data_IF_050100301705
#
_entry.id   IF_050100301705
#
_cell.length_a   1.000
_cell.length_b   1.000
_cell.length_c   1.000
_cell.angle_alpha   90.00
_cell.angle_beta   90.00
_cell.angle_gamma   90.00
#
_symmetry.space_group_name_H-M   'P 1'
#
loop_
_entity.id
_entity.type
_entity.pdbx_description
1 polymer ?
#
# COMPACT_ATOMS: atom_id res chain seq x y z
N UNK A 1 -14.88 -15.90 -4.66
CA UNK A 1 -14.06 -14.92 -4.09
C UNK A 1 -13.30 -14.79 -5.64
N UNK A 2 -12.78 -15.55 -6.40
CA UNK A 2 -12.25 -15.48 -7.43
C UNK A 2 -12.87 -14.56 -8.46
N UNK A 3 -14.20 -14.47 -8.57
CA UNK A 3 -15.14 -13.73 -9.41
C UNK A 3 -14.95 -12.65 -9.23
N UNK A 4 -14.73 -11.46 -8.07
CA UNK A 4 -14.75 -10.48 -7.89
C UNK A 4 -13.17 -9.95 -8.15
N UNK A 5 -12.74 -11.15 -8.32
CA UNK A 5 -11.09 -10.42 -8.35
C UNK A 5 -11.35 -9.24 -10.08
N UNK A 6 -10.32 -7.99 -9.80
CA UNK A 6 -10.00 -6.68 -10.51
C UNK A 6 -8.82 -7.31 -11.07
N UNK A 7 -8.77 -7.70 -12.56
CA UNK A 7 -7.29 -7.95 -12.96
C UNK A 7 -7.25 -7.26 -13.99
N UNK A 8 -6.24 -7.08 -14.34
CA UNK A 8 -5.40 -6.25 -15.62
C UNK A 8 -3.75 -6.47 -15.81
N UNK A 9 -3.37 -6.21 -17.20
CA UNK A 9 -2.10 -6.39 -17.59
C UNK A 9 -2.09 -5.51 -18.36
N UNK A 10 -0.28 -5.19 -18.02
CA UNK A 10 0.30 -4.40 -18.45
C UNK A 10 1.44 -5.17 -18.78
N UNK A 11 2.56 -4.55 -20.50
CA UNK A 11 3.81 -4.62 -21.12
C UNK A 11 4.75 -4.48 -19.66
N UNK A 12 5.38 -6.23 -19.20
CA UNK A 12 6.04 -5.96 -19.19
C UNK A 12 7.11 -5.30 -18.37
N UNK A 13 8.11 -4.89 -19.76
CA UNK A 13 8.89 -3.43 -20.24
C UNK A 13 8.78 -2.35 -19.72
N UNK A 14 6.92 -1.62 -19.60
CA UNK A 14 6.25 -0.64 -18.84
C UNK A 14 6.38 -0.88 -17.20
N UNK A 15 6.78 -1.68 -16.76
CA UNK A 15 6.32 -1.76 -15.19
C UNK A 15 8.34 -1.79 -14.24
N UNK A 16 8.33 -0.74 -13.55
CA UNK A 16 9.64 -0.43 -13.24
C UNK A 16 9.73 -0.92 -11.90
N UNK A 17 8.35 -1.22 -11.13
CA UNK A 17 8.41 -1.31 -9.35
C UNK A 17 7.02 -1.88 -9.10
N UNK A 18 6.89 -2.77 -8.79
CA UNK A 18 5.54 -3.19 -8.13
C UNK A 18 5.02 -3.03 -6.61
N UNK A 19 4.73 -2.84 -5.93
CA UNK A 19 3.75 -2.76 -4.47
C UNK A 19 2.75 -3.76 -4.37
N UNK A 20 2.75 -4.90 -3.59
CA UNK A 20 1.76 -5.53 -3.11
C UNK A 20 1.14 -5.21 -1.84
N UNK A 21 -0.19 -5.11 -1.49
CA UNK A 21 -0.68 -4.35 -0.03
C UNK A 21 -1.42 -5.18 0.45
N UNK A 22 -1.73 -5.57 1.52
CA UNK A 22 -3.40 -6.05 2.10
C UNK A 22 -3.82 -4.97 2.79
N UNK A 23 -5.17 -4.98 3.09
CA UNK A 23 -6.46 -4.29 3.22
C UNK A 23 -5.74 -3.04 4.51
N UNK A 24 -4.94 -3.84 5.95
CA UNK A 24 -4.23 -3.15 6.93
C UNK A 24 -3.29 -2.27 6.39
N UNK A 25 -2.47 -2.48 4.84
CA UNK A 25 -1.58 -1.42 4.56
C UNK A 25 -1.92 -0.24 4.14
N UNK A 26 -3.18 -0.55 2.93
CA UNK A 26 -4.06 0.60 2.38
C UNK A 26 -4.62 1.51 2.92
N UNK A 27 -5.07 1.43 4.14
CA UNK A 27 -5.56 2.38 5.76
C UNK A 27 -4.86 3.71 5.39
N UNK A 28 -3.83 3.57 4.90
CA UNK A 28 -2.92 5.22 5.10
C UNK A 28 -3.57 5.73 3.81
N UNK A 29 -3.99 5.22 2.66
CA UNK A 29 -5.17 6.06 1.75
C UNK A 29 -6.64 5.96 1.88
N UNK A 30 -6.57 4.57 2.28
CA UNK A 30 -8.68 4.47 2.05
C UNK A 30 -9.04 4.98 3.57
N UNK A 31 -8.64 4.46 4.54
CA UNK A 31 -9.03 5.10 6.11
C UNK A 31 -8.70 6.52 6.84
N UNK A 32 -7.57 6.64 6.54
CA UNK A 32 -6.95 7.79 6.69
C UNK A 32 -6.53 9.06 6.15
N UNK A 33 -6.62 8.99 4.65
CA UNK A 33 -6.46 9.95 3.31
C UNK A 33 -5.02 10.68 3.61
N UNK A 34 -4.04 10.35 3.89
CA UNK A 34 -3.16 10.65 4.31
C UNK A 34 -2.37 10.94 2.38
N UNK A 35 -2.92 10.71 1.65
CA UNK A 35 -2.54 10.82 0.37
C UNK A 35 -2.96 9.93 -0.61
N UNK A 36 -2.58 10.09 -2.00
CA UNK A 36 -2.67 9.72 -2.92
C UNK A 36 -2.45 8.18 -3.13
N UNK A 37 -2.58 7.43 -4.23
CA UNK A 37 -1.89 5.74 -4.18
C UNK A 37 -0.20 6.46 -4.74
N UNK A 38 -0.33 6.99 -5.60
CA UNK A 38 1.29 7.88 -6.11
C UNK A 38 1.81 7.91 -4.96
N UNK A 39 1.28 8.64 -3.92
CA UNK A 39 2.08 9.02 -2.91
C UNK A 39 2.30 7.84 -1.89
N UNK A 40 1.68 6.97 -1.73
CA UNK A 40 1.78 5.64 -1.17
C UNK A 40 2.61 4.93 -1.66
N UNK A 41 2.99 5.06 -3.19
CA UNK A 41 4.49 4.03 -3.82
C UNK A 41 4.97 5.25 -3.74
N UNK A 42 5.64 6.10 -3.84
CA UNK A 42 6.54 7.22 -3.47
C UNK A 42 7.02 7.31 -2.25
N UNK A 43 5.92 7.04 -1.12
CA UNK A 43 6.80 6.92 0.51
C UNK A 43 6.75 5.52 0.66
N UNK A 44 6.85 4.24 0.32
CA UNK A 44 7.36 2.92 -0.23
C UNK A 44 8.71 2.97 -1.03
N UNK A 45 8.47 3.36 -2.14
CA UNK A 45 9.91 3.36 -2.92
C UNK A 45 11.04 4.27 -2.14
N UNK A 46 10.84 5.19 -1.55
CA UNK A 46 11.98 6.22 -0.95
C UNK A 46 11.63 6.10 0.55
N UNK A 47 10.70 5.74 1.02
CA UNK A 47 11.34 5.03 2.50
C UNK A 47 11.33 3.71 3.07
N UNK A 48 10.81 2.83 2.51
CA UNK A 48 10.51 1.67 2.49
C UNK A 48 8.99 1.27 3.08
N UNK A 49 9.14 -0.07 2.91
CA UNK A 49 7.69 -1.12 2.95
C UNK A 49 7.72 -0.75 4.50
N UNK A 50 8.46 -0.76 5.26
CA UNK A 50 8.35 -0.49 7.09
C UNK A 50 7.59 0.99 7.56
N UNK A 51 8.15 1.77 6.49
CA UNK A 51 7.60 3.46 6.70
C UNK A 51 6.28 3.61 6.89
N UNK A 52 5.87 3.07 5.83
CA UNK A 52 4.22 3.05 5.42
C UNK A 52 3.79 2.23 6.65
N UNK A 53 3.96 1.24 7.44
CA UNK A 53 3.54 0.27 8.53
C UNK A 53 4.01 1.57 9.47
N UNK A 54 4.68 1.95 9.70
CA UNK A 54 5.07 2.67 10.81
C UNK A 54 3.73 3.97 10.93
N UNK A 55 3.88 4.66 9.53
CA UNK A 55 2.83 5.81 9.69
C UNK A 55 1.50 5.35 9.82
N UNK A 56 0.70 3.81 9.24
CA UNK A 56 -0.07 3.51 9.50
C UNK A 56 -0.61 3.00 11.15
N UNK A 57 0.69 2.69 11.59
CA UNK A 57 0.45 2.44 13.26
C UNK A 57 0.35 3.55 14.09
N UNK A 58 0.65 5.06 14.02
CA UNK A 58 0.77 6.01 14.31
C UNK A 58 -0.51 6.59 14.14
N UNK A 59 -1.01 6.98 12.85
CA UNK A 59 -2.06 7.19 12.44
C UNK A 59 -3.68 6.40 13.85
N UNK A 60 -3.49 5.00 13.65
CA UNK A 60 -4.24 4.25 14.14
C UNK A 60 -4.18 4.42 15.85
N UNK A 61 -3.03 5.02 16.15
CA UNK A 61 -3.01 5.54 17.81
C UNK A 61 -3.36 6.35 17.83
N UNK A 62 -2.98 8.11 17.05
CA UNK A 62 -3.58 9.45 17.02
C UNK A 62 -4.99 9.32 16.57
N UNK A 63 -5.47 9.16 15.79
CA UNK A 63 -6.96 9.28 15.31
C UNK A 63 -7.97 8.89 15.92
N UNK A 64 -8.82 9.70 16.48
CA UNK A 64 -10.29 9.26 17.34
C UNK A 64 -10.70 7.83 16.62
N UNK A 65 -11.60 6.64 17.74
CA UNK A 65 -11.69 5.84 17.29
C UNK A 65 -12.99 5.87 16.19
N UNK A 66 -12.99 5.08 14.92
CA UNK A 66 -14.06 4.97 13.97
C UNK A 66 -14.75 3.61 13.73
N UNK A 67 -15.54 3.31 13.72
CA UNK A 67 -16.49 2.10 13.80
C UNK A 67 -15.66 0.98 13.18
N UNK A 68 -15.40 0.17 13.25
CA UNK A 68 -14.84 -1.39 12.85
C UNK A 68 -13.44 -1.41 13.53
N UNK A 69 -12.59 -2.14 13.44
CA UNK A 69 -11.22 -2.54 13.58
C UNK A 69 -10.25 -1.15 13.94
N UNK A 70 -9.54 -1.18 15.35
CA UNK A 70 -8.53 -0.32 15.08
C UNK A 70 -7.31 -0.47 14.88
N UNK A 71 -6.86 -1.56 14.42
CA UNK A 71 -5.60 -2.56 14.17
C UNK A 71 -6.33 -3.34 13.19
N UNK A 72 -5.64 -3.76 11.65
CA UNK A 72 -5.54 -4.69 10.66
C UNK A 72 -3.67 -5.12 10.56
N UNK A 73 -4.25 -6.55 9.92
CA UNK A 73 -3.41 -6.72 9.44
C UNK A 73 -2.51 -6.47 8.54
N UNK A 74 -1.31 -6.07 8.23
CA UNK A 74 -0.50 -5.17 7.56
C UNK A 74 0.62 -5.70 7.08
N UNK A 75 0.71 -6.21 5.58
CA UNK A 75 2.31 -6.64 5.06
C UNK A 75 2.18 -5.51 3.78
N UNK A 76 3.21 -5.42 3.53
CA UNK A 76 3.66 -4.95 2.17
C UNK A 76 4.88 -5.52 1.64
N UNK A 77 5.15 -5.61 -0.08
CA UNK A 77 5.99 -6.19 -0.47
C UNK A 77 6.35 -5.26 -1.76
N UNK A 78 7.58 -4.55 -1.89
CA UNK A 78 8.00 -3.73 -2.79
C UNK A 78 9.09 -4.47 -3.28
N UNK A 79 9.48 -4.17 -5.08
CA UNK A 79 10.55 -4.81 -5.79
C UNK A 79 10.26 -3.80 -6.78
N UNK A 80 11.73 -3.33 -7.24
CA UNK A 80 12.16 -3.15 -8.49
C UNK A 80 12.14 -4.18 -9.48
N UNK A 81 11.56 -3.87 -10.21
CA UNK A 81 11.96 -4.63 -11.84
C UNK A 81 12.66 -4.19 -12.48
N UNK A 82 13.86 -5.12 -13.01
CA UNK A 82 15.35 -4.83 -13.72
C UNK A 82 14.58 -4.43 -15.62
N UNK A 83 15.10 -3.63 -16.06
CA UNK A 83 14.78 -3.29 -17.38
C UNK A 83 15.09 -4.06 -17.96
N UNK A 84 14.20 -5.34 -18.96
CA UNK A 84 14.70 -6.33 -19.94
C UNK A 84 15.04 -5.87 -21.14
N UNK A 85 16.66 -5.02 -21.52
CA UNK A 85 17.25 -5.15 -22.85
C UNK A 85 16.63 -5.92 -23.76
#
# INVERSE_FOLDING_TARGET
MASRAVTGSLPRAEVRALAALTDGATRWVDRFHQGTWTDCLTLIRKEGAHALLTHVRTLERTTPPRPGKTHDDATVIYTELPHTT
#
